data_IF_227544819520
#
_entry.id   IF_227544819520
#
_cell.length_a   1.000
_cell.length_b   1.000
_cell.length_c   1.000
_cell.angle_alpha   90.00
_cell.angle_beta   90.00
_cell.angle_gamma   90.00
#
_symmetry.space_group_name_H-M   'P 1'
#
loop_
_entity.id
_entity.type
_entity.pdbx_description
1 polymer ?
#
# COMPACT_ATOMS: atom_id res chain seq x y z
N UNK A 1 -15.16 -3.32 26.64
CA UNK A 1 -14.21 -1.99 26.40
C UNK A 1 -12.91 -2.68 26.80
N UNK A 2 -11.64 -2.72 25.84
CA UNK A 2 -10.24 -3.56 25.83
C UNK A 2 -9.68 -3.27 27.60
N UNK A 3 -9.21 -4.63 27.64
CA UNK A 3 -8.84 -5.06 28.92
C UNK A 3 -6.87 -4.22 29.25
N UNK A 4 -6.43 -4.07 28.13
CA UNK A 4 -4.74 -3.35 27.99
C UNK A 4 -5.15 -1.94 29.12
N UNK A 5 -6.26 -1.25 28.34
CA UNK A 5 -6.67 0.09 29.00
C UNK A 5 -7.09 0.12 30.15
N UNK A 6 -7.45 -0.90 31.07
CA UNK A 6 -7.89 -1.27 32.73
C UNK A 6 -6.26 -1.32 33.31
N UNK A 7 -5.29 -2.09 32.72
CA UNK A 7 -4.24 -2.25 33.19
C UNK A 7 -2.91 -1.14 33.01
N UNK A 8 -3.40 -0.04 33.13
CA UNK A 8 -2.46 1.55 32.74
C UNK A 8 -2.45 1.06 34.72
N UNK A 9 -1.26 0.34 35.24
CA UNK A 9 -0.34 0.73 36.44
C UNK A 9 -0.12 1.93 36.15
N UNK A 10 0.30 3.00 37.23
CA UNK A 10 1.06 4.19 37.46
C UNK A 10 1.96 4.26 36.68
N UNK A 11 3.01 3.12 36.82
CA UNK A 11 4.29 2.32 36.42
C UNK A 11 4.13 3.08 34.97
N UNK A 12 3.74 2.86 33.70
CA UNK A 12 4.10 3.18 32.95
C UNK A 12 4.07 4.96 32.29
N UNK A 13 3.32 5.41 33.04
CA UNK A 13 3.15 6.85 32.75
C UNK A 13 4.48 7.91 33.64
N UNK A 14 4.46 7.09 34.91
CA UNK A 14 6.21 7.55 35.44
C UNK A 14 7.22 7.10 35.22
N UNK A 15 7.56 6.04 34.25
CA UNK A 15 8.58 5.36 33.22
C UNK A 15 8.39 6.45 32.13
N UNK A 16 7.62 6.73 31.44
CA UNK A 16 7.81 8.13 30.63
C UNK A 16 7.89 9.49 31.12
N UNK A 17 7.63 9.86 32.27
CA UNK A 17 8.22 10.98 32.63
C UNK A 17 9.51 10.95 32.93
N UNK A 18 10.18 9.45 33.68
CA UNK A 18 11.08 9.41 34.08
C UNK A 18 12.40 9.64 32.94
N UNK A 19 11.74 9.15 31.72
CA UNK A 19 12.30 9.10 30.25
C UNK A 19 12.56 10.76 29.70
N UNK A 20 11.61 11.51 30.18
CA UNK A 20 11.92 12.91 30.03
C UNK A 20 12.90 13.44 30.89
N UNK A 21 13.19 13.55 32.09
CA UNK A 21 13.73 13.74 33.19
C UNK A 21 15.18 13.33 33.08
N UNK A 22 15.46 11.73 32.14
CA UNK A 22 16.94 10.97 32.03
C UNK A 22 16.45 10.40 30.82
N UNK A 23 16.74 10.86 30.07
CA UNK A 23 16.82 9.75 28.59
C UNK A 23 17.83 8.78 28.37
N UNK A 24 18.58 8.88 29.56
CA UNK A 24 19.58 7.42 29.75
C UNK A 24 18.98 6.21 30.08
N UNK A 25 17.98 6.61 30.63
CA UNK A 25 17.54 5.31 31.45
C UNK A 25 16.72 4.29 29.87
N UNK A 26 16.46 4.66 28.76
CA UNK A 26 16.09 4.10 27.36
C UNK A 26 16.62 2.73 27.49
N UNK A 27 17.76 2.20 27.58
CA UNK A 27 17.73 0.85 27.51
C UNK A 27 17.57 -0.09 28.94
N UNK A 28 16.84 0.52 29.89
CA UNK A 28 15.84 0.15 30.75
C UNK A 28 15.24 -1.11 30.72
N UNK A 29 15.17 -2.38 30.95
CA UNK A 29 14.00 -2.98 30.30
C UNK A 29 12.78 -2.94 30.84
N UNK A 30 12.73 -2.16 31.99
CA UNK A 30 11.09 -2.12 32.11
C UNK A 30 10.35 -0.71 31.79
N UNK A 31 11.66 0.27 31.27
CA UNK A 31 11.21 1.72 31.12
C UNK A 31 10.50 1.38 29.29
N UNK A 32 11.27 0.40 28.75
CA UNK A 32 11.05 0.00 27.54
C UNK A 32 9.78 -0.87 27.35
N UNK A 33 9.48 -1.57 28.34
CA UNK A 33 8.47 -2.72 28.42
C UNK A 33 6.79 -1.55 28.91
N UNK A 34 7.33 -0.22 29.36
CA UNK A 34 6.12 0.51 29.77
C UNK A 34 5.98 1.41 28.60
N UNK A 35 6.96 1.64 27.97
CA UNK A 35 6.89 2.17 26.17
C UNK A 35 5.90 2.06 25.57
N UNK A 36 6.76 0.44 25.15
CA UNK A 36 5.92 -0.42 24.33
C UNK A 36 3.96 -0.30 24.72
N UNK A 37 4.04 -0.49 26.01
CA UNK A 37 2.90 -0.84 26.34
C UNK A 37 1.77 0.78 26.00
N UNK A 38 2.64 1.38 26.61
CA UNK A 38 1.72 3.12 26.11
C UNK A 38 1.65 3.41 24.60
N UNK A 39 2.65 2.73 23.84
CA UNK A 39 2.61 2.70 22.60
C UNK A 39 0.94 1.94 21.94
N UNK A 40 1.27 0.61 22.55
CA UNK A 40 0.21 -0.36 22.09
C UNK A 40 -1.33 0.09 22.36
N UNK A 41 -1.50 1.00 23.88
CA UNK A 41 -2.53 1.37 24.37
C UNK A 41 -2.75 2.62 23.03
N UNK A 42 -2.07 3.67 22.69
CA UNK A 42 -1.89 4.50 21.97
C UNK A 42 -3.00 3.77 20.84
N UNK A 43 -1.94 3.31 20.11
CA UNK A 43 -2.55 2.50 18.80
C UNK A 43 -3.83 1.52 19.27
N UNK A 44 -4.44 0.92 20.22
CA UNK A 44 -5.99 0.33 20.31
C UNK A 44 -6.75 1.40 20.52
N UNK A 45 -6.60 2.53 21.01
CA UNK A 45 -7.71 3.70 20.89
C UNK A 45 -7.68 4.61 19.91
N UNK A 46 -6.45 4.74 18.71
CA UNK A 46 -6.68 4.69 17.63
C UNK A 46 -7.55 4.26 16.90
N UNK A 47 -7.29 2.91 17.27
CA UNK A 47 -8.37 2.14 16.28
C UNK A 47 -9.96 2.02 16.69
N UNK A 48 -10.06 2.40 18.05
CA UNK A 48 -11.39 2.27 19.13
C UNK A 48 -12.19 3.42 18.29
N UNK A 49 -11.34 4.69 18.23
CA UNK A 49 -12.00 5.71 17.73
C UNK A 49 -12.07 5.53 16.09
N UNK A 50 -11.46 4.73 15.40
CA UNK A 50 -12.07 4.43 13.83
C UNK A 50 -12.76 3.53 13.48
N UNK A 51 -13.55 2.51 14.69
CA UNK A 51 -14.65 1.67 14.39
C UNK A 51 -15.38 2.44 15.07
N UNK A 52 -15.37 3.02 16.10
CA UNK A 52 -16.42 3.51 16.32
C UNK A 52 -17.01 4.89 15.37
N UNK A 53 -16.02 5.77 14.52
CA UNK A 53 -16.76 6.14 13.16
C UNK A 53 -16.84 5.94 12.74
N UNK A 54 -16.46 4.75 12.10
CA UNK A 54 -16.47 3.72 10.68
C UNK A 54 -17.79 3.36 10.93
N UNK A 55 -18.64 2.64 12.01
CA UNK A 55 -20.10 1.91 12.27
C UNK A 55 -20.87 2.33 12.92
N UNK A 56 -20.53 3.66 13.13
CA UNK A 56 -21.76 4.78 13.56
C UNK A 56 -23.00 4.39 13.69
N UNK A 57 -24.04 3.90 14.07
CA UNK A 57 -25.30 3.74 13.34
C UNK A 57 -26.02 5.26 12.41
N UNK A 58 -26.34 5.17 11.18
CA UNK A 58 -26.58 5.85 10.24
C UNK A 58 -28.43 6.22 10.40
N UNK A 59 -28.90 5.93 9.20
CA UNK A 59 -30.07 5.74 9.15
C UNK A 59 -30.84 5.39 7.67
N UNK A 60 -29.60 4.48 7.09
CA UNK A 60 -29.92 3.64 5.83
C UNK A 60 -29.28 2.32 6.15
N UNK A 61 -29.64 1.56 4.29
CA UNK A 61 -29.36 -0.07 4.67
C UNK A 61 -28.12 -0.14 5.02
N UNK A 62 -27.13 0.35 4.82
CA UNK A 62 -25.84 -0.23 5.84
C UNK A 62 -25.68 -0.11 6.70
N UNK A 63 -26.70 0.69 7.60
CA UNK A 63 -26.40 0.60 8.69
C UNK A 63 -26.70 -0.48 9.32
N UNK A 64 -27.56 -1.76 8.99
CA UNK A 64 -27.90 -2.87 9.54
C UNK A 64 -26.79 -3.96 9.64
N UNK A 65 -25.63 -3.84 8.60
CA UNK A 65 -24.45 -4.56 8.77
C UNK A 65 -23.13 -3.55 9.41
N UNK A 66 -24.00 -2.29 9.68
CA UNK A 66 -22.54 -1.59 10.58
C UNK A 66 -23.09 -2.12 11.93
N UNK A 67 -24.32 -2.12 12.04
CA UNK A 67 -24.74 -2.45 13.19
C UNK A 67 -24.44 -3.62 14.04
N UNK A 68 -24.87 -4.60 12.78
CA UNK A 68 -24.13 -5.78 13.25
C UNK A 68 -22.75 -6.39 13.63
N UNK A 69 -21.61 -5.32 12.91
CA UNK A 69 -20.56 -5.40 13.57
C UNK A 69 -20.19 -4.62 14.89
N UNK A 70 -20.67 -3.41 14.57
CA UNK A 70 -20.72 -2.66 16.16
C UNK A 70 -21.35 -3.23 17.10
N UNK A 71 -22.05 -4.37 17.46
CA UNK A 71 -22.48 -5.38 18.27
C UNK A 71 -21.56 -6.72 18.23
N UNK A 72 -20.99 -7.26 17.01
CA UNK A 72 -19.99 -8.33 16.97
C UNK A 72 -18.47 -7.66 17.64
N UNK A 73 -18.46 -5.97 17.56
CA UNK A 73 -17.01 -5.35 18.12
C UNK A 73 -17.74 -5.82 19.97
N UNK A 74 -18.53 -5.10 19.81
CA UNK A 74 -18.58 -4.83 22.03
C UNK A 74 -18.67 -6.62 22.08
N UNK A 75 -18.96 -7.76 21.46
CA UNK A 75 -19.18 -8.63 22.18
C UNK A 75 -17.60 -9.11 22.07
N UNK A 76 -16.77 -9.34 21.17
CA UNK A 76 -15.48 -9.56 21.07
C UNK A 76 -14.69 -8.65 22.15
N UNK A 77 -14.83 -8.14 22.51
CA UNK A 77 -14.98 -6.65 23.48
C UNK A 77 -15.32 -7.40 24.74
N UNK A 78 -16.01 -8.05 25.35
CA UNK A 78 -16.38 -8.52 26.29
C UNK A 78 -16.06 -9.97 26.80
N UNK A 79 -15.58 -10.31 25.54
CA UNK A 79 -15.00 -11.55 24.91
C UNK A 79 -13.42 -11.88 25.67
N UNK A 80 -12.73 -10.44 25.59
CA UNK A 80 -11.56 -10.14 26.03
C UNK A 80 -11.41 -10.40 27.52
N UNK A 81 -12.64 -10.22 27.80
CA UNK A 81 -12.50 -9.98 29.65
C UNK A 81 -12.20 -11.72 30.18
N UNK A 82 -12.74 -12.43 29.16
CA UNK A 82 -12.18 -13.82 29.54
C UNK A 82 -10.37 -14.18 29.08
N UNK A 83 -9.92 -14.82 29.93
CA UNK A 83 -8.50 -15.13 29.74
C UNK A 83 -8.20 -16.84 28.83
N UNK A 84 -8.92 -16.99 28.47
CA UNK A 84 -9.49 -18.31 27.23
C UNK A 84 -9.44 -17.66 26.22
N UNK A 85 -10.38 -16.70 25.80
CA UNK A 85 -10.50 -16.41 24.96
C UNK A 85 -9.73 -15.02 24.53
N UNK A 86 -9.44 -13.94 25.36
CA UNK A 86 -8.71 -13.10 25.04
C UNK A 86 -7.87 -13.13 23.62
N UNK A 87 -7.10 -14.17 23.31
CA UNK A 87 -5.77 -14.19 22.03
C UNK A 87 -6.85 -14.13 21.01
N UNK A 88 -7.79 -14.74 20.93
CA UNK A 88 -8.61 -15.14 19.92
C UNK A 88 -9.25 -13.66 19.34
N UNK A 89 -9.81 -13.08 20.15
CA UNK A 89 -10.92 -12.00 20.10
C UNK A 89 -9.68 -10.65 20.01
N UNK A 90 -8.43 -10.18 20.40
CA UNK A 90 -7.71 -9.68 20.05
C UNK A 90 -7.21 -9.88 18.42
N UNK A 91 -7.01 -11.06 17.88
CA UNK A 91 -7.01 -11.60 16.84
C UNK A 91 -7.33 -11.13 15.91
N UNK A 92 -8.72 -10.98 15.72
CA UNK A 92 -9.80 -10.82 15.22
C UNK A 92 -9.93 -9.20 14.96
N UNK A 93 -9.77 -8.66 16.21
CA UNK A 93 -9.64 -6.95 16.57
C UNK A 93 -8.58 -6.52 15.33
N UNK A 94 -7.59 -6.95 15.43
CA UNK A 94 -6.52 -6.48 14.49
C UNK A 94 -6.69 -7.01 13.31
N UNK A 95 -7.19 -7.96 12.87
CA UNK A 95 -7.71 -8.51 11.57
C UNK A 95 -8.55 -7.78 11.11
N UNK A 96 -9.57 -6.64 11.24
CA UNK A 96 -10.66 -6.43 10.76
C UNK A 96 -9.93 -4.81 10.94
N UNK A 97 -9.14 -4.55 11.62
CA UNK A 97 -8.43 -3.26 11.51
C UNK A 97 -7.41 -3.10 10.12
N UNK A 98 -6.44 -4.28 9.66
CA UNK A 98 -5.83 -4.78 8.59
C UNK A 98 -6.71 -4.79 7.34
N UNK A 99 -8.16 -5.06 7.45
CA UNK A 99 -8.89 -4.88 6.70
C UNK A 99 -9.38 -3.72 6.20
N UNK A 100 -9.59 -3.00 7.21
CA UNK A 100 -9.92 -1.61 7.07
C UNK A 100 -8.86 -0.72 6.26
N UNK A 101 -7.31 -0.59 6.66
CA UNK A 101 -6.42 -0.35 5.90
C UNK A 101 -6.38 -0.62 4.83
N UNK A 102 -6.66 -1.91 4.28
CA UNK A 102 -7.19 -2.65 2.62
C UNK A 102 -8.23 -1.77 2.25
N UNK A 103 -9.42 -1.10 2.80
CA UNK A 103 -10.25 -0.69 2.53
C UNK A 103 -10.28 0.76 2.05
N UNK A 104 -8.99 1.44 3.36
CA UNK A 104 -8.74 2.46 2.89
C UNK A 104 -7.93 3.13 2.41
N UNK A 105 -6.76 2.13 1.67
CA UNK A 105 -6.18 2.31 0.36
C UNK A 105 -6.70 1.90 -0.22
N UNK A 106 -7.44 1.09 -0.89
CA UNK A 106 -8.05 1.21 -1.98
C UNK A 106 -9.31 2.20 -2.45
N UNK A 107 -9.62 2.59 -1.53
CA UNK A 107 -10.44 3.67 -1.65
C UNK A 107 -9.56 5.15 -1.77
N UNK A 108 -8.45 5.75 -1.81
CA UNK A 108 -7.24 6.32 -2.07
C UNK A 108 -7.25 6.48 -3.57
N UNK A 109 -6.73 4.74 -3.63
CA UNK A 109 -5.87 4.35 -5.06
C UNK A 109 -7.39 4.27 -6.08
N UNK A 110 -8.21 4.90 -5.80
CA UNK A 110 -9.33 4.68 -6.81
C UNK A 110 -9.63 5.49 -8.10
N UNK A 111 -9.35 6.31 -7.71
CA UNK A 111 -9.76 7.66 -8.62
C UNK A 111 -8.49 7.74 -9.67
N UNK A 112 -6.99 7.32 -9.14
CA UNK A 112 -6.08 6.85 -10.31
C UNK A 112 -6.35 5.67 -10.96
N UNK A 113 -7.03 4.55 -10.24
CA UNK A 113 -7.23 3.62 -11.27
C UNK A 113 -8.21 3.47 -12.06
N UNK A 114 -9.19 4.17 -11.46
CA UNK A 114 -10.17 4.27 -12.81
C UNK A 114 -9.96 5.66 -13.69
N UNK A 115 -8.75 6.03 -13.82
CA UNK A 115 -8.33 6.70 -15.17
C UNK A 115 -8.02 5.93 -16.08
N UNK A 116 -7.32 4.85 -15.52
CA UNK A 116 -6.46 3.83 -16.71
C UNK A 116 -7.37 2.47 -16.93
N UNK A 117 -8.42 2.22 -16.13
CA UNK A 117 -9.49 1.12 -16.43
C UNK A 117 -10.11 2.01 -17.69
N UNK A 118 -10.70 3.28 -17.69
CA UNK A 118 -11.49 3.77 -18.48
C UNK A 118 -13.16 3.13 -18.64
N UNK A 119 -13.93 2.75 -19.47
CA UNK A 119 -15.23 2.21 -19.41
C UNK A 119 -15.18 1.19 -18.85
N UNK A 120 -14.34 0.14 -18.35
CA UNK A 120 -14.79 -1.02 -17.44
C UNK A 120 -14.75 -0.52 -15.67
N UNK A 121 -15.13 1.25 -15.36
CA UNK A 121 -14.91 1.19 -14.06
C UNK A 121 -16.10 1.17 -13.87
N UNK A 122 -17.08 1.24 -14.09
CA UNK A 122 -18.49 1.00 -13.54
C UNK A 122 -18.31 -0.51 -13.26
N UNK A 123 -17.86 -1.62 -13.93
CA UNK A 123 -17.91 -2.84 -13.37
C UNK A 123 -16.67 -3.53 -12.44
N UNK A 124 -16.21 -2.50 -12.42
CA UNK A 124 -14.93 -2.34 -10.87
C UNK A 124 -15.62 -1.72 -10.03
N UNK A 125 -16.60 -0.90 -10.63
CA UNK A 125 -17.35 -0.42 -8.86
C UNK A 125 -18.31 -1.89 -8.35
N UNK A 126 -19.11 -2.27 -9.06
CA UNK A 126 -20.59 -3.37 -9.05
C UNK A 126 -19.32 -4.25 -8.26
N UNK A 127 -17.96 -4.42 -8.75
CA UNK A 127 -17.24 -5.73 -8.30
C UNK A 127 -16.68 -5.24 -6.40
N UNK A 128 -16.28 -3.99 -6.27
CA UNK A 128 -15.87 -3.67 -5.11
C UNK A 128 -17.38 -3.26 -4.12
N UNK A 129 -18.22 -3.00 -4.59
CA UNK A 129 -19.63 -3.33 -3.92
C UNK A 129 -19.92 -4.40 -3.37
N UNK A 130 -19.91 -5.33 -4.14
CA UNK A 130 -20.18 -6.79 -4.18
C UNK A 130 -19.20 -7.18 -3.64
N UNK A 131 -17.35 -6.86 -3.63
CA UNK A 131 -16.57 -7.52 -2.37
C UNK A 131 -17.43 -7.06 -1.25
N UNK A 132 -17.58 -5.81 -0.60
CA UNK A 132 -17.72 -4.87 0.76
C UNK A 132 -18.99 -6.03 1.06
N UNK A 133 -19.80 -5.70 0.04
CA UNK A 133 -21.20 -6.68 0.90
C UNK A 133 -21.29 -7.91 1.64
N UNK A 134 -20.18 -8.59 0.85
CA UNK A 134 -19.27 -10.05 1.36
C UNK A 134 -18.59 -9.93 2.39
N UNK A 135 -17.42 -8.90 2.61
CA UNK A 135 -16.83 -8.60 3.72
C UNK A 135 -17.76 -8.09 4.68
N UNK A 136 -19.07 -7.19 4.70
CA UNK A 136 -19.75 -6.66 6.29
C UNK A 136 -20.55 -8.38 6.36
N UNK A 137 -20.88 -9.09 5.93
CA UNK A 137 -21.39 -10.24 5.64
C UNK A 137 -20.90 -11.53 6.97
N UNK A 138 -19.47 -11.51 6.34
CA UNK A 138 -18.79 -11.95 7.08
C UNK A 138 -18.65 -11.44 8.80
N UNK A 139 -18.22 -10.34 8.84
CA UNK A 139 -17.76 -9.55 9.78
C UNK A 139 -19.11 -9.46 10.86
N UNK A 140 -20.23 -9.16 10.09
CA UNK A 140 -21.75 -9.48 10.83
C UNK A 140 -22.27 -10.75 11.67
N UNK A 141 -21.44 -11.13 10.94
CA UNK A 141 -22.18 -13.20 11.62
C UNK A 141 -21.41 -13.27 12.79
N UNK A 142 -22.89 -13.53 13.49
CA UNK A 142 -22.72 -13.77 15.36
C UNK A 142 -21.75 -14.89 15.42
N UNK A 143 -20.88 -15.09 16.06
CA UNK A 143 -19.71 -16.47 16.28
C UNK A 143 -18.64 -16.29 15.46
N UNK A 144 -18.71 -15.80 14.12
CA UNK A 144 -18.41 -15.77 13.12
C UNK A 144 -16.59 -15.14 13.01
N UNK A 145 -15.48 -15.95 12.24
CA UNK A 145 -14.29 -15.23 12.19
C UNK A 145 -13.75 -14.27 11.42
N UNK A 146 -14.69 -13.15 10.67
CA UNK A 146 -14.64 -12.15 10.18
C UNK A 146 -14.88 -12.96 9.04
N UNK A 147 -14.64 -12.03 7.74
CA UNK A 147 -15.11 -11.89 5.90
C UNK A 147 -14.70 -13.24 5.47
N UNK A 148 -13.78 -14.12 5.92
CA UNK A 148 -13.64 -15.33 5.20
C UNK A 148 -12.51 -15.35 4.26
N UNK A 149 -11.76 -16.24 4.16
CA UNK A 149 -10.13 -16.63 3.77
C UNK A 149 -10.07 -16.09 2.04
N UNK A 150 -11.73 -16.34 1.56
CA UNK A 150 -11.52 -16.06 0.00
C UNK A 150 -11.61 -14.54 0.13
N UNK A 151 -12.47 -13.83 0.59
CA UNK A 151 -13.32 -12.19 0.71
C UNK A 151 -11.84 -11.32 0.81
N UNK A 152 -10.74 -12.13 2.28
CA UNK A 152 -9.80 -11.42 2.88
C UNK A 152 -8.79 -11.46 1.69
N UNK A 153 -8.43 -12.75 0.89
CA UNK A 153 -7.45 -12.95 -0.30
C UNK A 153 -7.97 -11.59 -1.16
N UNK A 154 -9.08 -12.28 -1.87
CA UNK A 154 -9.77 -10.65 -2.91
C UNK A 154 -9.57 -9.19 -2.73
N UNK A 155 -10.14 -9.18 -1.70
CA UNK A 155 -9.49 -7.54 -0.75
C UNK A 155 -7.60 -7.38 -0.86
N UNK A 156 -7.16 -8.13 -0.64
CA UNK A 156 -5.96 -7.95 -0.94
C UNK A 156 -4.86 -8.07 -2.10
N UNK A 157 -5.67 -8.89 -3.15
CA UNK A 157 -5.58 -8.81 -4.26
C UNK A 157 -6.10 -7.53 -5.41
N UNK A 158 -7.31 -6.96 -4.31
CA UNK A 158 -8.18 -6.09 -5.21
C UNK A 158 -6.82 -4.63 -4.82
N UNK A 159 -6.51 -4.77 -3.53
CA UNK A 159 -5.32 -3.11 -3.12
C UNK A 159 -4.54 -3.64 -4.36
N UNK A 160 -3.77 -4.47 -4.46
CA UNK A 160 -2.34 -4.89 -5.01
C UNK A 160 -2.65 -4.31 -6.92
N UNK A 161 -3.55 -4.78 -7.13
CA UNK A 161 -4.23 -4.74 -8.84
C UNK A 161 -4.09 -3.03 -8.87
N UNK A 162 -5.23 -2.88 -7.94
CA UNK A 162 -5.60 -1.14 -7.78
C UNK A 162 -4.25 0.25 -7.48
N UNK A 163 -2.77 -0.60 -6.89
CA UNK A 163 -2.17 -0.06 -6.13
C UNK A 163 -1.22 0.04 -8.03
N UNK A 164 -1.02 -0.91 -8.43
CA UNK A 164 -0.22 -0.95 -9.71
C UNK A 164 -1.17 -0.21 -10.64
N UNK A 165 -2.02 -0.13 -11.09
CA UNK A 165 -2.78 1.04 -12.10
C UNK A 165 -2.66 2.20 -11.34
N UNK A 166 -2.60 2.91 -9.97
CA UNK A 166 -2.67 3.57 -9.96
C UNK A 166 -0.91 4.47 -10.31
N UNK A 167 0.12 3.50 -10.10
CA UNK A 167 1.40 3.43 -10.66
C UNK A 167 1.48 3.70 -11.82
N UNK A 168 0.45 2.90 -12.85
CA UNK A 168 0.94 3.17 -14.05
C UNK A 168 0.37 4.71 -14.21
N UNK A 169 -0.88 5.14 -13.65
CA UNK A 169 -1.42 6.21 -13.92
C UNK A 169 -0.73 7.23 -13.88
N UNK A 170 0.25 7.23 -12.80
CA UNK A 170 0.91 8.17 -12.09
C UNK A 170 2.43 8.39 -13.53
N UNK A 171 2.98 7.00 -14.19
CA UNK A 171 3.58 7.46 -15.06
C UNK A 171 3.56 7.96 -16.05
N UNK A 172 2.29 8.27 -16.29
CA UNK A 172 1.51 9.31 -17.48
C UNK A 172 1.97 10.83 -17.46
N UNK A 173 2.14 11.22 -15.60
CA UNK A 173 2.45 12.52 -15.68
C UNK A 173 3.92 12.42 -14.53
N UNK A 174 5.04 12.12 -15.07
CA UNK A 174 6.26 12.69 -14.45
C UNK A 174 6.94 13.45 -14.14
N UNK A 175 5.93 14.73 -14.03
CA UNK A 175 6.15 16.02 -13.38
C UNK A 175 7.32 16.13 -12.81
N UNK A 176 6.60 16.05 -11.47
CA UNK A 176 7.08 15.87 -10.19
C UNK A 176 8.46 15.56 -10.04
N UNK A 177 9.14 14.40 -10.78
CA UNK A 177 10.29 13.32 -11.51
C UNK A 177 10.78 14.57 -11.69
N UNK A 178 10.68 14.74 -13.04
CA UNK A 178 11.31 15.45 -13.92
C UNK A 178 12.08 16.96 -13.46
N UNK A 179 11.34 17.64 -12.56
CA UNK A 179 11.82 18.62 -11.62
C UNK A 179 13.17 18.51 -10.94
N UNK A 180 13.78 17.25 -10.70
CA UNK A 180 14.83 16.93 -9.98
C UNK A 180 15.82 16.56 -10.82
N UNK A 181 16.78 17.16 -10.82
CA UNK A 181 18.17 16.97 -11.50
C UNK A 181 19.11 15.89 -11.35
N UNK A 182 19.36 15.12 -12.52
CA UNK A 182 19.51 13.70 -12.43
C UNK A 182 18.41 12.81 -12.51
N UNK A 183 17.51 13.30 -12.70
CA UNK A 183 16.33 12.66 -13.29
C UNK A 183 15.81 12.76 -14.21
N UNK A 184 16.86 11.73 -15.65
CA UNK A 184 16.73 11.77 -17.14
C UNK A 184 15.67 10.25 -17.60
N UNK A 185 14.39 10.70 -18.44
CA UNK A 185 14.09 9.43 -18.92
C UNK A 185 13.69 10.07 -20.27
N UNK A 186 14.21 9.81 -21.13
CA UNK A 186 14.00 9.91 -22.51
C UNK A 186 12.57 9.66 -23.24
N UNK A 187 11.97 10.08 -23.94
CA UNK A 187 10.84 10.00 -24.52
C UNK A 187 10.89 8.51 -25.29
N UNK A 188 12.55 8.19 -26.10
CA UNK A 188 12.32 6.82 -26.21
C UNK A 188 12.72 5.76 -25.22
N UNK A 189 13.06 6.09 -24.15
CA UNK A 189 13.35 5.32 -22.95
C UNK A 189 11.75 4.97 -21.96
N UNK A 190 10.96 6.24 -22.37
CA UNK A 190 9.55 5.66 -21.96
C UNK A 190 8.78 4.62 -22.29
N UNK A 191 8.93 4.89 -24.38
CA UNK A 191 8.40 4.02 -25.07
C UNK A 191 8.93 2.28 -24.75
N UNK A 192 9.83 2.26 -24.48
CA UNK A 192 10.28 0.93 -24.63
C UNK A 192 9.90 0.25 -23.57
N UNK A 193 10.05 0.92 -21.84
CA UNK A 193 10.00 0.68 -21.21
C UNK A 193 8.33 0.42 -20.92
N UNK A 194 7.41 1.09 -21.36
CA UNK A 194 6.18 0.63 -21.36
C UNK A 194 5.53 -0.34 -22.66
N UNK A 195 6.27 -0.52 -23.51
CA UNK A 195 6.29 -1.66 -24.49
C UNK A 195 4.92 -2.73 -24.11
N UNK A 196 4.20 -3.30 -25.13
CA UNK A 196 3.25 -3.80 -24.35
C UNK A 196 2.23 -3.50 -23.61
N UNK A 197 2.77 -2.77 -22.54
CA UNK A 197 2.07 -2.56 -20.79
C UNK A 197 0.54 -2.63 -21.00
N UNK A 198 0.34 -1.67 -22.04
CA UNK A 198 -1.22 -1.36 -22.28
C UNK A 198 -2.19 -2.47 -22.20
N UNK A 199 -1.95 -3.75 -23.07
CA UNK A 199 -2.26 -4.78 -23.45
C UNK A 199 -2.21 -6.14 -22.51
N UNK A 200 -1.36 -5.78 -21.46
CA UNK A 200 -1.01 -6.55 -20.26
C UNK A 200 -2.08 -6.18 -19.50
N UNK A 201 -2.07 -4.92 -19.12
CA UNK A 201 -3.50 -4.54 -18.13
C UNK A 201 -4.26 -4.47 -18.43
N UNK A 202 -4.64 -4.53 -19.81
CA UNK A 202 -6.01 -5.03 -20.24
C UNK A 202 -6.72 -6.32 -19.75
N UNK A 203 -5.60 -7.47 -19.67
CA UNK A 203 -5.24 -8.71 -19.30
C UNK A 203 -5.92 -8.61 -17.80
N UNK A 204 -5.26 -8.35 -16.99
CA UNK A 204 -5.08 -7.65 -15.61
C UNK A 204 -6.36 -7.13 -15.07
N UNK A 205 -7.14 -6.48 -15.67
CA UNK A 205 -8.11 -5.98 -15.36
C UNK A 205 -9.60 -6.87 -15.41
N UNK A 206 -9.47 -7.09 -16.70
CA UNK A 206 -10.57 -8.19 -17.39
C UNK A 206 -10.64 -9.54 -16.42
N UNK A 207 -9.24 -9.98 -16.12
CA UNK A 207 -9.00 -11.11 -14.90
C UNK A 207 -9.66 -10.82 -13.54
N UNK A 208 -9.29 -9.21 -12.95
CA UNK A 208 -9.74 -8.73 -11.12
C UNK A 208 -11.69 -8.94 -11.51
N UNK A 209 -11.98 -8.16 -12.33
CA UNK A 209 -13.60 -7.66 -12.89
C UNK A 209 -14.48 -9.28 -12.67
N UNK A 210 -13.50 -10.44 -13.55
CA UNK A 210 -14.35 -11.21 -13.83
C UNK A 210 -15.20 -12.48 -12.33
N UNK A 211 -14.59 -11.90 -10.99
CA UNK A 211 -15.06 -12.25 -10.23
C UNK A 211 -14.50 -13.27 -8.98
N UNK A 212 -15.29 -13.37 -8.11
CA UNK A 212 -14.27 -14.52 -7.32
C UNK A 212 -14.27 -16.23 -7.55
N UNK A 213 -13.33 -16.89 -7.89
CA UNK A 213 -13.09 -18.11 -7.72
C UNK A 213 -11.16 -18.28 -7.50
N UNK A 214 -10.99 -19.46 -7.58
CA UNK A 214 -9.69 -19.71 -6.42
C UNK A 214 -8.78 -19.56 -7.50
N UNK A 215 -9.17 -20.29 -8.93
CA UNK A 215 -8.74 -20.31 -10.45
C UNK A 215 -8.43 -18.58 -10.75
N UNK A 216 -9.23 -17.31 -10.58
CA UNK A 216 -9.03 -16.75 -10.94
C UNK A 216 -8.68 -15.55 -9.95
N UNK A 217 -8.17 -16.25 -8.83
CA UNK A 217 -7.35 -15.49 -7.89
C UNK A 217 -6.16 -15.77 -8.43
N UNK A 218 -5.59 -16.70 -8.51
CA UNK A 218 -4.29 -17.73 -8.88
C UNK A 218 -4.00 -17.04 -10.46
N UNK A 219 -5.01 -16.76 -10.99
CA UNK A 219 -4.59 -16.65 -12.40
C UNK A 219 -4.30 -14.92 -12.49
N UNK A 220 -4.89 -13.94 -11.60
CA UNK A 220 -5.33 -12.29 -11.42
C UNK A 220 -3.49 -12.50 -10.14
N UNK A 221 -3.06 -12.81 -9.71
CA UNK A 221 -1.38 -12.75 -9.43
C UNK A 221 -0.17 -13.44 -10.03
N UNK A 222 -0.91 -14.34 -10.73
CA UNK A 222 0.14 -14.88 -11.79
C UNK A 222 0.54 -13.33 -12.69
N UNK A 223 -0.51 -13.00 -13.32
CA UNK A 223 -0.31 -12.44 -13.98
C UNK A 223 -0.52 -10.81 -13.41
N UNK A 224 -0.41 -10.14 -12.33
CA UNK A 224 0.25 -9.23 -11.60
C UNK A 224 1.73 -9.69 -11.18
N UNK A 225 2.01 -10.92 -10.63
CA UNK A 225 3.31 -11.17 -10.72
C UNK A 225 4.48 -10.92 -12.12
N UNK A 226 3.89 -11.38 -13.10
CA UNK A 226 4.44 -11.13 -14.39
C UNK A 226 4.32 -9.47 -14.61
N UNK A 227 3.62 -9.11 -14.78
CA UNK A 227 3.33 -7.61 -15.47
C UNK A 227 4.36 -6.72 -14.47
N UNK A 228 4.46 -7.18 -13.15
CA UNK A 228 5.80 -6.26 -12.45
C UNK A 228 7.05 -6.86 -12.68
N UNK A 229 7.16 -7.97 -12.98
CA UNK A 229 8.48 -8.46 -13.90
C UNK A 229 8.77 -8.46 -14.91
N UNK A 230 8.17 -8.19 -16.00
CA UNK A 230 8.04 -7.56 -17.54
C UNK A 230 8.39 -5.91 -17.52
N UNK A 231 7.61 -5.06 -16.44
CA UNK A 231 7.13 -3.50 -16.56
C UNK A 231 7.92 -2.76 -15.58
N UNK A 232 8.42 -4.20 -14.34
CA UNK A 232 8.69 -3.28 -13.46
C UNK A 232 9.72 -1.80 -13.37
N UNK A 233 10.34 -1.12 -14.69
CA UNK A 233 11.06 -0.17 -14.43
C UNK A 233 9.80 0.84 -14.39
N UNK A 234 8.80 0.87 -15.43
CA UNK A 234 7.86 1.87 -15.78
C UNK A 234 6.93 1.71 -14.25
N UNK A 235 6.91 1.08 -13.62
CA UNK A 235 6.31 0.41 -12.23
C UNK A 235 6.11 1.20 -11.61
N UNK A 236 8.19 1.47 -10.74
CA UNK A 236 9.10 1.74 -9.92
C UNK A 236 8.70 3.52 -10.49
N UNK A 237 9.44 4.04 -11.34
CA UNK A 237 8.97 5.03 -12.13
C UNK A 237 7.85 5.71 -11.65
N UNK A 238 6.56 5.39 -11.87
CA UNK A 238 5.09 5.62 -11.69
C UNK A 238 5.05 5.76 -9.34
N UNK A 239 5.33 4.86 -9.40
CA UNK A 239 5.26 4.93 -7.68
C UNK A 239 6.10 5.86 -7.40
N UNK A 240 7.49 6.10 -7.74
CA UNK A 240 8.13 7.45 -6.99
C UNK A 240 7.22 8.65 -7.46
N UNK A 241 6.96 8.80 -8.50
CA UNK A 241 5.99 9.58 -8.93
C UNK A 241 4.89 10.04 -7.90
N UNK A 242 4.09 9.18 -7.85
CA UNK A 242 3.02 9.41 -6.54
C UNK A 242 3.47 9.38 -5.59
N UNK A 243 4.84 9.00 -4.85
CA UNK A 243 5.39 8.97 -3.48
C UNK A 243 5.60 10.70 -3.62
N UNK A 244 6.06 11.09 -4.62
CA UNK A 244 6.73 12.84 -4.99
C UNK A 244 5.52 13.77 -4.52
N UNK A 245 4.70 13.53 -5.17
CA UNK A 245 2.81 13.84 -5.13
C UNK A 245 2.68 14.05 -3.98
N UNK A 246 2.62 12.64 -2.96
CA UNK A 246 1.63 12.82 -2.01
C UNK A 246 2.66 13.27 -0.72
N UNK A 247 4.19 13.66 -1.22
CA UNK A 247 5.13 14.54 -0.23
C UNK A 247 5.32 16.26 -0.74
N UNK A 248 4.02 16.59 -1.36
CA UNK A 248 3.56 17.57 -1.71
C UNK A 248 4.61 18.42 -3.23
N UNK A 249 5.67 17.56 -3.86
CA UNK A 249 6.47 17.90 -4.66
C UNK A 249 5.43 18.11 -5.96
N UNK A 250 5.21 19.65 -5.92
CA UNK A 250 4.87 20.39 -7.57
C UNK A 250 5.17 20.55 -8.35
N UNK A 251 4.90 20.97 -9.39
CA UNK A 251 5.97 21.47 -10.77
C UNK A 251 6.47 22.64 -10.01
N UNK A 252 7.39 22.64 -9.17
CA UNK A 252 8.48 23.45 -9.05
C UNK A 252 9.01 24.55 -10.48
N UNK A 253 9.15 25.67 -10.31
CA UNK A 253 9.52 26.25 -11.49
C UNK A 253 11.30 26.21 -11.59
N UNK A 254 12.13 26.35 -12.66
CA UNK A 254 13.27 25.74 -12.60
C UNK A 254 14.32 26.54 -12.06
N UNK A 255 13.70 28.16 -11.29
CA UNK A 255 14.62 28.76 -10.14
C UNK A 255 14.31 28.29 -8.74
N UNK A 256 13.23 27.51 -8.27
CA UNK A 256 13.33 26.90 -7.51
C UNK A 256 14.26 25.83 -7.33
N UNK A 257 14.41 24.82 -8.18
CA UNK A 257 15.42 23.87 -8.49
C UNK A 257 16.71 23.92 -8.16
N UNK A 258 17.56 24.97 -9.05
CA UNK A 258 18.61 25.55 -8.65
C UNK A 258 19.05 25.85 -7.45
N UNK A 259 18.72 25.49 -6.35
CA UNK A 259 18.65 26.27 -5.08
C UNK A 259 18.63 25.16 -4.07
N UNK A 260 18.41 23.63 -4.41
CA UNK A 260 17.63 22.36 -3.37
C UNK A 260 19.29 21.96 -3.33
N UNK A 261 20.27 21.91 -3.78
CA UNK A 261 21.36 21.23 -4.03
C UNK A 261 20.80 19.37 -3.96
N UNK A 262 22.21 18.61 -3.74
CA UNK A 262 21.63 16.78 -3.69
C UNK A 262 20.63 16.85 -2.41
N UNK A 263 19.85 16.13 -2.35
CA UNK A 263 18.60 15.47 -1.39
C UNK A 263 19.29 15.65 -0.42
N UNK A 264 18.77 17.29 0.58
CA UNK A 264 18.75 17.42 2.05
C UNK A 264 18.48 15.39 3.03
N UNK A 265 19.24 15.73 3.87
CA UNK A 265 18.99 14.31 4.14
C UNK A 265 17.96 13.90 5.14
N UNK A 266 16.95 15.15 5.22
CA UNK A 266 15.99 14.76 5.79
C UNK A 266 14.87 15.04 4.71
N UNK A 267 14.70 14.91 3.20
CA UNK A 267 14.04 15.26 2.79
C UNK A 267 13.52 13.84 2.13
N UNK A 268 12.64 13.78 1.88
CA UNK A 268 11.74 11.62 1.26
C UNK A 268 12.86 11.69 0.22
N UNK A 269 12.82 12.36 -0.29
CA UNK A 269 13.93 12.09 -1.76
C UNK A 269 15.25 11.15 -1.60
N UNK A 270 15.63 11.80 0.01
CA UNK A 270 17.16 11.35 0.34
C UNK A 270 17.24 9.34 0.96
N UNK A 271 15.48 9.32 0.64
CA UNK A 271 15.35 8.15 1.15
C UNK A 271 15.27 7.12 -0.46
N UNK A 272 14.67 7.45 -1.51
CA UNK A 272 14.66 7.03 -2.49
C UNK A 272 15.95 7.30 -3.51
N UNK A 273 16.57 8.17 -3.11
CA UNK A 273 18.01 8.73 -4.48
C UNK A 273 18.43 7.88 -5.28
N UNK A 274 19.02 6.59 -4.87
CA UNK A 274 19.11 5.38 -5.04
C UNK A 274 18.78 4.83 -6.20
N UNK A 275 17.62 4.39 -5.86
CA UNK A 275 16.44 4.04 -6.73
C UNK A 275 16.03 4.67 -7.73
N UNK A 276 15.97 5.88 -7.52
CA UNK A 276 15.89 6.76 -8.72
C UNK A 276 17.02 7.20 -9.77
N UNK A 277 18.22 7.55 -9.20
CA UNK A 277 19.42 7.09 -10.10
C UNK A 277 19.62 6.06 -10.78
N UNK A 278 19.77 4.64 -10.13
CA UNK A 278 19.61 3.49 -10.78
C UNK A 278 18.24 3.40 -12.49
N UNK A 279 17.86 3.73 -11.74
CA UNK A 279 16.21 3.76 -13.15
C UNK A 279 16.49 4.67 -13.86
N UNK A 280 17.15 5.60 -13.84
CA UNK A 280 17.44 6.62 -14.78
C UNK A 280 18.31 6.02 -16.08
N UNK A 281 20.05 5.46 -14.78
CA UNK A 281 20.91 5.22 -14.97
C UNK A 281 21.01 4.29 -16.29
N UNK A 282 20.33 2.84 -16.00
CA UNK A 282 19.76 1.88 -16.73
C UNK A 282 18.94 2.02 -17.76
N UNK A 283 18.05 2.90 -17.78
CA UNK A 283 16.74 3.20 -18.84
C UNK A 283 17.68 3.94 -19.54
N UNK A 284 18.73 4.96 -19.34
CA UNK A 284 19.45 5.65 -20.36
C UNK A 284 20.16 4.73 -21.57
N UNK A 285 20.85 3.86 -20.63
CA UNK A 285 21.45 2.63 -21.49
C UNK A 285 20.96 1.83 -22.24
N UNK A 286 20.00 1.29 -21.68
CA UNK A 286 18.83 0.61 -22.40
C UNK A 286 18.58 1.40 -24.14
N UNK A 287 18.63 2.46 -23.85
CA UNK A 287 18.03 3.08 -24.11
C UNK A 287 19.02 3.22 -25.39
N UNK A 288 20.41 3.71 -25.33
CA UNK A 288 21.58 3.06 -26.05
C UNK A 288 22.06 2.23 -26.77
N UNK A 289 21.91 1.21 -25.94
CA UNK A 289 22.05 0.14 -26.03
C UNK A 289 20.93 -0.59 -28.04
N UNK A 290 19.83 -0.26 -27.74
CA UNK A 290 18.80 -0.78 -28.77
C UNK A 290 18.53 -0.01 -29.31
N UNK A 291 19.03 1.78 -29.45
CA UNK A 291 19.24 2.44 -30.50
C UNK A 291 20.11 2.28 -31.73
N UNK A 292 20.97 1.20 -30.96
CA UNK A 292 22.08 0.20 -31.80
C UNK A 292 22.28 -1.08 -32.35
N UNK A 293 21.14 -1.77 -32.05
CA UNK A 293 20.75 -3.14 -32.33
C UNK A 293 18.82 -2.62 -31.96
N UNK A 294 18.33 -2.15 -33.50
CA UNK A 294 17.00 -2.24 -33.69
C UNK A 294 16.09 -3.75 -33.73
N UNK A 295 17.11 -4.81 -33.91
CA UNK A 295 16.17 -5.95 -33.80
C UNK A 295 16.03 -6.67 -32.43
N UNK A 296 16.48 -5.88 -31.39
CA UNK A 296 17.25 -6.58 -29.91
C UNK A 296 17.28 -7.94 -29.53
N UNK A 297 18.19 -8.61 -30.66
CA UNK A 297 18.33 -9.96 -30.81
C UNK A 297 19.82 -10.03 -30.13
N UNK A 298 20.24 -9.19 -29.91
CA UNK A 298 21.97 -9.31 -29.46
C UNK A 298 22.22 -9.60 -27.95
N UNK A 299 22.55 -10.71 -26.90
CA UNK A 299 22.86 -11.13 -26.03
C UNK A 299 22.59 -9.89 -25.39
N UNK A 300 23.54 -8.96 -25.11
CA UNK A 300 23.75 -8.14 -24.36
C UNK A 300 22.12 -7.15 -24.34
N UNK A 301 21.45 -6.67 -25.47
CA UNK A 301 20.09 -6.03 -24.97
C UNK A 301 19.36 -6.92 -23.96
N UNK A 302 19.13 -7.99 -24.46
CA UNK A 302 18.64 -9.08 -23.53
C UNK A 302 18.90 -9.19 -22.14
N UNK A 303 20.32 -9.31 -21.51
CA UNK A 303 20.98 -9.25 -20.31
C UNK A 303 20.85 -8.00 -19.79
N UNK A 304 20.59 -6.89 -20.24
CA UNK A 304 20.46 -5.17 -19.74
C UNK A 304 19.17 -5.15 -19.69
N UNK A 305 17.99 -5.55 -20.62
CA UNK A 305 16.36 -5.47 -19.99
C UNK A 305 15.86 -6.58 -18.78
N UNK A 306 16.68 -7.75 -18.74
CA UNK A 306 16.80 -8.41 -17.86
C UNK A 306 17.10 -8.07 -16.53
N UNK A 307 18.39 -6.95 -15.98
CA UNK A 307 19.13 -6.67 -15.08
C UNK A 307 18.22 -5.83 -14.51
N UNK A 308 17.76 -5.10 -15.80
CA UNK A 308 17.05 -3.40 -15.53
C UNK A 308 15.59 -3.62 -14.82
N UNK A 309 15.10 -4.40 -15.15
CA UNK A 309 13.48 -5.54 -14.55
C UNK A 309 13.99 -5.95 -13.45
N UNK A 310 14.66 -6.83 -13.22
CA UNK A 310 14.87 -7.63 -11.87
C UNK A 310 15.38 -6.22 -10.14
N UNK A 311 16.27 -5.16 -10.64
CA UNK A 311 16.90 -4.25 -10.25
C UNK A 311 15.33 -3.68 -9.53
N UNK A 312 14.38 -3.20 -10.99
CA UNK A 312 13.48 -2.25 -10.43
C UNK A 312 12.16 -3.00 -9.57
N UNK A 313 12.23 -4.35 -10.02
CA UNK A 313 11.51 -5.30 -9.17
C UNK A 313 12.01 -5.22 -7.91
N UNK A 314 13.21 -5.32 -7.27
CA UNK A 314 13.28 -5.40 -6.33
C UNK A 314 13.52 -4.01 -5.35
N UNK A 315 13.73 -3.20 -5.76
CA UNK A 315 13.31 -1.76 -5.54
C UNK A 315 11.62 -1.33 -4.89
N UNK A 316 11.03 -1.54 -5.76
CA UNK A 316 9.49 -1.54 -5.72
C UNK A 316 9.73 -2.59 -4.44
N UNK A 317 9.52 -4.28 -4.61
CA UNK A 317 9.37 -4.47 -3.03
C UNK A 317 9.76 -4.11 -1.74
N UNK A 318 11.35 -3.31 -2.08
CA UNK A 318 11.57 -2.69 -1.22
C UNK A 318 10.90 -1.93 -0.52
N UNK A 319 10.47 -1.01 -1.40
CA UNK A 319 9.56 0.36 -1.02
C UNK A 319 8.48 -0.02 -0.08
N UNK A 320 7.75 -1.39 -0.94
CA UNK A 320 6.67 -1.43 -0.15
C UNK A 320 6.49 -2.35 0.80
N UNK A 321 8.11 -2.98 1.89
CA UNK A 321 7.96 -3.46 2.69
C UNK A 321 8.05 -2.32 3.32
N UNK A 322 9.10 -1.08 3.47
CA UNK A 322 9.21 0.08 4.00
C UNK A 322 8.09 0.98 4.39
N UNK A 323 7.14 0.73 3.52
CA UNK A 323 5.62 1.42 4.06
C UNK A 323 4.70 0.28 4.94
N UNK A 324 4.99 -0.56 5.18
CA UNK A 324 4.47 -1.80 5.96
C UNK A 324 5.08 -1.36 7.37
N UNK A 325 6.30 -0.27 7.81
CA UNK A 325 6.53 -0.14 9.02
C UNK A 325 6.75 1.07 9.37
N UNK A 326 5.71 1.84 9.45
CA UNK A 326 5.18 3.43 9.54
C UNK A 326 4.04 3.46 9.21
#
# INVERSE_FOLDING_TARGET
>A
MIPDVRNINVNARDAAVNLLVDPTNITNPGELTAIASLHTLADDFAILRRFSSRFAPGTESDDKANTAIAERLLALGQDMDDESLRPLSLELYRTLNEHLDLWDEIRELRDAADRVIGDRRDDLTLRLQNLNNQWLAGWGTPGGRGAGEGVAEDLRIMRDVLRTLADVNAFTNLGPLNSWPGFEMSAASRRLVTQDLTGELDGLVSELIRGPSEISRKRTFGTLTSLRGSHGPALLTGRLARLAERDGLTLAGPIAELGFGPPVRDSWMATHRDAIADVCWYTAELTRVVANDPDQSETRTQELRAHLRWRALRTLEAIERNQITR
#
